data_IF_216455425644
#
_entry.id   IF_216455425644
#
_cell.length_a   1.000
_cell.length_b   1.000
_cell.length_c   1.000
_cell.angle_alpha   90.00
_cell.angle_beta   90.00
_cell.angle_gamma   90.00
#
_symmetry.space_group_name_H-M   'P 1'
#
loop_
_entity.id
_entity.type
_entity.pdbx_description
1 polymer ?
#
# COMPACT_ATOMS: atom_id res chain seq x y z
N UNK A 1 2.77 -15.53 24.73
CA UNK A 1 2.89 -14.04 24.63
C UNK A 1 2.07 -13.66 23.70
N UNK A 2 0.80 -13.39 23.65
CA UNK A 2 -0.08 -13.13 23.35
C UNK A 2 0.27 -11.99 22.14
N UNK A 3 0.34 -12.79 21.35
CA UNK A 3 0.57 -11.43 19.70
C UNK A 3 -1.32 -11.11 19.17
N UNK A 4 -0.65 -9.52 19.67
CA UNK A 4 -1.79 -8.36 19.52
C UNK A 4 -1.49 -8.44 17.60
N UNK A 5 -2.80 -8.98 16.93
CA UNK A 5 -3.42 -8.61 15.85
C UNK A 5 -3.70 -7.32 16.16
N UNK A 6 -2.50 -6.75 15.81
CA UNK A 6 -2.43 -5.20 15.61
C UNK A 6 -3.01 -4.73 14.43
N UNK A 7 -4.38 -5.59 13.64
CA UNK A 7 -4.95 -4.66 12.34
C UNK A 7 -5.36 -3.57 13.14
N UNK A 8 -5.35 -2.59 12.29
CA UNK A 8 -5.02 -1.30 12.77
C UNK A 8 -7.06 -0.66 12.46
N UNK A 9 -7.52 -1.01 13.91
CA UNK A 9 -8.54 -0.77 13.81
C UNK A 9 -9.45 0.33 13.57
N UNK A 10 -10.62 1.00 13.26
CA UNK A 10 -11.01 2.56 12.75
C UNK A 10 -10.47 2.86 14.12
N UNK A 11 -11.02 2.92 15.28
CA UNK A 11 -10.69 3.19 16.37
C UNK A 11 -8.95 3.90 16.42
N UNK A 12 -8.33 2.93 16.28
CA UNK A 12 -6.64 2.93 16.71
C UNK A 12 -6.26 4.19 15.78
N UNK A 13 -6.81 4.12 14.38
CA UNK A 13 -6.45 4.97 13.18
C UNK A 13 -7.60 6.38 13.30
N UNK A 14 -8.70 6.68 14.06
CA UNK A 14 -9.11 7.83 14.42
C UNK A 14 -8.33 8.41 15.23
N UNK A 15 -7.68 7.56 16.23
CA UNK A 15 -6.85 8.24 17.77
C UNK A 15 -5.52 8.94 17.19
N UNK A 16 -5.03 8.40 16.09
CA UNK A 16 -3.67 8.43 15.53
C UNK A 16 -3.90 9.50 14.66
N UNK A 17 -5.35 9.72 13.52
CA UNK A 17 -5.21 11.11 12.69
C UNK A 17 -5.59 12.06 13.97
N UNK A 18 -6.22 11.76 15.10
CA UNK A 18 -6.61 12.80 15.71
C UNK A 18 -5.37 13.62 16.29
N UNK A 19 -4.23 12.87 17.28
CA UNK A 19 -3.48 12.95 18.25
C UNK A 19 -2.02 14.11 16.67
N UNK A 20 -2.45 13.58 15.33
CA UNK A 20 -1.93 14.47 14.16
C UNK A 20 -2.38 15.26 13.82
N UNK A 21 -3.63 15.83 14.53
CA UNK A 21 -4.18 16.98 14.05
C UNK A 21 -5.57 16.80 12.76
N UNK A 22 -5.08 15.47 12.28
CA UNK A 22 -6.13 15.11 10.94
C UNK A 22 -7.14 14.53 11.63
N UNK A 23 -8.49 15.74 11.37
CA UNK A 23 -9.97 14.73 11.38
C UNK A 23 -10.41 13.47 10.84
N UNK A 24 -11.07 12.93 11.34
CA UNK A 24 -11.63 11.50 10.78
C UNK A 24 -13.10 12.17 9.89
N UNK A 25 -12.93 11.99 8.91
CA UNK A 25 -14.12 12.39 8.49
C UNK A 25 -14.91 11.03 7.55
N UNK A 26 -16.45 11.14 7.56
CA UNK A 26 -17.05 10.11 6.75
C UNK A 26 -15.98 9.34 5.62
N UNK A 27 -15.92 10.18 4.60
CA UNK A 27 -15.00 10.00 3.08
C UNK A 27 -14.00 9.28 3.36
N UNK A 28 -13.06 9.54 4.64
CA UNK A 28 -12.07 9.35 5.11
C UNK A 28 -12.31 7.66 5.51
N UNK A 29 -13.32 7.56 6.14
CA UNK A 29 -13.51 6.16 7.42
C UNK A 29 -14.29 4.86 5.57
N UNK A 30 -14.76 5.92 4.61
CA UNK A 30 -15.15 4.79 3.85
C UNK A 30 -13.83 4.69 2.26
N UNK A 31 -12.87 5.07 2.38
CA UNK A 31 -11.81 5.10 1.86
C UNK A 31 -10.76 4.27 2.37
N UNK A 32 -10.54 4.20 4.10
CA UNK A 32 -9.58 3.28 4.86
C UNK A 32 -10.43 2.32 4.55
N UNK A 33 -11.60 2.09 4.91
CA UNK A 33 -12.53 0.78 4.86
C UNK A 33 -12.58 0.20 3.73
N UNK A 34 -12.40 0.64 2.78
CA UNK A 34 -11.78 0.03 1.22
C UNK A 34 -10.84 -0.60 1.66
N UNK A 35 -9.60 -0.01 1.96
CA UNK A 35 -8.15 -0.93 2.06
C UNK A 35 -8.23 -2.11 2.82
N UNK A 36 -9.23 -1.47 3.91
CA UNK A 36 -8.89 -3.01 5.28
C UNK A 36 -9.74 -3.76 4.34
N UNK A 37 -10.54 -3.65 3.58
CA UNK A 37 -11.47 -4.97 2.87
C UNK A 37 -11.06 -5.34 1.86
N UNK A 38 -9.74 -4.81 1.41
CA UNK A 38 -9.09 -5.74 0.20
C UNK A 38 -8.48 -6.93 -0.31
N UNK A 39 -8.78 -7.58 -1.10
CA UNK A 39 -8.08 -9.03 -0.71
C UNK A 39 -6.21 -8.80 -0.75
N UNK A 40 -5.59 -9.55 0.20
CA UNK A 40 -4.10 -9.53 -0.06
C UNK A 40 -3.49 -10.07 -1.66
N UNK A 41 -2.94 -9.01 -1.70
CA UNK A 41 -2.12 -8.79 -2.81
C UNK A 41 -2.96 -8.31 -3.79
N UNK A 42 -4.40 -7.49 -3.47
CA UNK A 42 -5.04 -6.16 -4.21
C UNK A 42 -4.05 -5.01 -3.74
N UNK A 43 -4.13 -4.23 -4.72
CA UNK A 43 -3.53 -2.46 -4.29
C UNK A 43 -4.42 -1.40 -5.22
N UNK A 44 -4.82 -0.63 -5.06
CA UNK A 44 -5.48 0.37 -5.84
C UNK A 44 -4.67 1.41 -5.90
N UNK A 45 -4.96 2.02 -7.19
CA UNK A 45 -4.52 3.35 -7.69
C UNK A 45 -5.80 4.41 -7.32
N UNK A 46 -5.57 5.67 -7.01
CA UNK A 46 -6.51 6.59 -6.97
C UNK A 46 -7.67 6.17 -7.94
N UNK A 47 -7.79 6.35 -9.08
CA UNK A 47 -8.57 6.20 -10.11
C UNK A 47 -9.09 4.89 -9.92
N UNK A 48 -8.53 3.83 -9.40
CA UNK A 48 -9.51 2.16 -9.25
C UNK A 48 -9.75 2.65 -7.85
N UNK A 49 -10.04 3.10 -6.96
CA UNK A 49 -10.44 3.44 -6.03
C UNK A 49 -11.73 4.32 -6.38
N UNK A 50 -11.32 5.61 -7.22
CA UNK A 50 -12.60 6.40 -7.42
C UNK A 50 -13.85 5.15 -8.12
N UNK A 51 -13.35 4.98 -9.17
CA UNK A 51 -14.18 3.75 -10.22
C UNK A 51 -14.96 2.36 -8.91
N UNK A 52 -13.74 2.01 -8.00
CA UNK A 52 -14.48 1.18 -6.88
C UNK A 52 -15.57 1.72 -6.08
N UNK A 53 -15.21 2.76 -5.68
CA UNK A 53 -16.54 3.91 -4.79
C UNK A 53 -18.06 3.71 -5.50
N UNK A 54 -17.56 4.61 -6.80
CA UNK A 54 -18.43 5.18 -7.62
C UNK A 54 -19.54 4.03 -7.83
N UNK A 55 -19.01 2.74 -8.02
CA UNK A 55 -20.07 1.35 -8.19
C UNK A 55 -20.65 0.87 -7.06
N UNK A 56 -19.63 1.21 -5.81
CA UNK A 56 -20.74 1.26 -4.52
C UNK A 56 -21.88 2.14 -4.13
N UNK A 57 -22.01 3.44 -4.77
CA UNK A 57 -22.59 4.65 -4.81
C UNK A 57 -22.29 5.44 -3.94
N UNK A 58 -20.96 5.47 -3.69
CA UNK A 58 -20.20 6.76 -2.85
C UNK A 58 -20.00 7.99 -3.56
N UNK A 59 -20.24 9.02 -3.34
CA UNK A 59 -19.91 10.04 -3.65
C UNK A 59 -18.98 11.21 -3.58
N UNK A 60 -17.77 10.93 -3.96
CA UNK A 60 -16.26 11.23 -3.43
C UNK A 60 -15.59 11.56 -4.55
N UNK A 61 -15.26 12.55 -4.40
CA UNK A 61 -14.60 13.40 -5.93
C UNK A 61 -13.33 12.69 -5.96
N UNK A 62 -12.39 11.99 -7.13
CA UNK A 62 -11.16 11.75 -7.21
C UNK A 62 -10.26 12.94 -6.57
N UNK A 63 -10.61 13.85 -6.53
CA UNK A 63 -9.48 14.98 -5.68
C UNK A 63 -9.26 14.91 -4.34
N UNK A 64 -10.46 14.42 -3.76
CA UNK A 64 -10.54 13.77 -2.45
C UNK A 64 -9.85 12.57 -2.00
N UNK A 65 -9.93 11.78 -2.93
CA UNK A 65 -9.49 10.47 -2.85
C UNK A 65 -7.95 10.52 -2.81
N UNK A 66 -7.42 11.47 -3.60
CA UNK A 66 -6.03 11.89 -3.71
C UNK A 66 -5.37 12.53 -2.70
N UNK A 67 -6.02 13.48 -2.22
CA UNK A 67 -5.60 13.96 -0.70
C UNK A 67 -5.76 13.01 0.01
N UNK A 68 -6.64 12.16 0.61
CA UNK A 68 -6.96 11.46 1.32
C UNK A 68 -5.62 10.37 1.44
N UNK A 69 -5.57 9.68 0.30
CA UNK A 69 -4.70 8.21 -0.16
C UNK A 69 -3.44 9.07 0.24
N UNK A 70 -2.81 10.27 0.08
CA UNK A 70 -1.46 10.59 0.21
C UNK A 70 -1.29 11.17 1.76
N UNK A 71 -2.44 11.63 2.18
CA UNK A 71 -2.25 12.12 3.73
C UNK A 71 -1.99 10.83 4.69
N UNK A 72 -2.82 9.94 4.17
CA UNK A 72 -2.44 8.21 4.74
C UNK A 72 -1.11 7.65 4.87
N UNK A 73 -0.89 7.87 3.46
CA UNK A 73 0.61 7.85 2.94
C UNK A 73 2.22 8.32 3.79
N UNK A 74 1.92 9.53 4.25
CA UNK A 74 2.89 10.03 4.61
C UNK A 74 2.75 9.93 6.36
N UNK A 75 1.32 9.87 6.63
CA UNK A 75 0.99 9.33 7.82
C UNK A 75 1.20 7.62 8.72
N UNK A 76 2.10 6.87 7.11
CA UNK A 76 2.38 5.05 7.48
C UNK A 76 1.22 4.71 7.66
N UNK A 77 -0.14 5.18 7.22
CA UNK A 77 -1.34 4.19 7.36
C UNK A 77 -1.40 3.57 5.95
N UNK A 78 -1.35 4.17 5.02
CA UNK A 78 -1.04 3.05 3.77
C UNK A 78 0.21 3.41 3.60
N UNK A 79 0.55 2.17 2.33
CA UNK A 79 1.80 2.26 1.74
C UNK A 79 1.37 2.45 0.22
N UNK A 80 2.65 3.60 -0.33
CA UNK A 80 2.54 3.30 -1.67
C UNK A 80 3.33 2.76 -2.14
N UNK A 81 3.23 2.03 -3.92
CA UNK A 81 3.28 1.29 -4.40
C UNK A 81 3.84 2.66 -5.66
N UNK A 82 5.07 2.25 -6.11
CA UNK A 82 5.80 2.75 -7.42
C UNK A 82 5.54 1.30 -8.37
N UNK A 83 4.16 0.79 -8.81
CA UNK A 83 4.35 0.18 -10.00
C UNK A 83 4.49 0.73 -11.28
N UNK A 84 4.26 -0.45 -12.55
CA UNK A 84 4.75 -0.02 -13.85
C UNK A 84 3.46 0.94 -14.49
N UNK A 85 2.65 1.61 -13.64
CA UNK A 85 2.02 2.35 -14.43
C UNK A 85 2.05 3.21 -14.29
N UNK A 86 1.44 4.64 -14.86
CA UNK A 86 1.24 6.26 -14.55
C UNK A 86 0.70 6.72 -13.51
N UNK A 87 0.44 5.71 -12.97
CA UNK A 87 -0.14 6.08 -11.27
C UNK A 87 0.34 5.21 -10.47
N UNK A 88 0.56 6.46 -9.11
CA UNK A 88 0.97 5.17 -7.65
C UNK A 88 -0.25 4.59 -6.86
N UNK A 89 0.04 3.30 -6.33
CA UNK A 89 -0.84 2.63 -5.79
C UNK A 89 -0.72 2.54 -4.66
N UNK A 90 -1.46 1.90 -3.94
CA UNK A 90 -2.03 2.18 -2.19
C UNK A 90 -2.31 0.79 -1.74
N UNK A 91 -1.68 0.25 -0.65
CA UNK A 91 -2.52 -0.81 0.32
C UNK A 91 -2.39 -0.47 1.60
N UNK A 92 -3.22 -0.84 2.51
CA UNK A 92 -3.10 -0.76 3.83
C UNK A 92 -2.11 -1.39 4.17
N UNK A 93 -0.97 -0.19 4.73
CA UNK A 93 -0.02 -0.43 5.67
C UNK A 93 -0.07 -1.70 6.88
N UNK A 94 0.29 -2.76 6.50
CA UNK A 94 0.75 -3.83 8.07
C UNK A 94 1.62 -3.49 9.01
N UNK A 95 1.64 -3.09 10.31
CA UNK A 95 2.98 -3.65 11.15
C UNK A 95 3.96 -4.49 11.00
N UNK A 96 4.78 -4.34 11.13
CA UNK A 96 6.28 -5.64 10.74
C UNK A 96 5.85 -6.81 11.44
N UNK A 97 6.21 -7.68 10.86
CA UNK A 97 6.84 -7.76 9.41
C UNK A 97 6.23 -8.59 8.21
N UNK A 98 5.44 -7.85 7.72
CA UNK A 98 5.10 -7.39 6.57
C UNK A 98 6.00 -7.35 5.44
N UNK A 99 7.16 -8.26 4.96
CA UNK A 99 8.51 -7.44 4.26
C UNK A 99 7.78 -8.38 2.87
N UNK A 100 6.92 -8.08 2.16
CA UNK A 100 6.62 -8.15 0.97
C UNK A 100 7.49 -7.47 -0.29
N UNK A 101 7.84 -7.91 -1.01
CA UNK A 101 8.46 -7.03 -2.27
C UNK A 101 7.22 -7.60 -3.51
N UNK A 102 8.04 -6.84 -4.75
CA UNK A 102 6.86 -6.70 -6.00
C UNK A 102 7.47 -7.43 -7.01
N UNK A 103 7.10 -8.02 -7.61
CA UNK A 103 7.66 -8.66 -9.17
C UNK A 103 6.33 -8.31 -10.24
N UNK A 104 7.01 -7.04 -11.20
CA UNK A 104 5.83 -6.55 -11.63
C UNK A 104 5.91 -6.70 -13.06
N UNK A 105 5.13 -6.92 -14.26
CA UNK A 105 4.92 -7.58 -15.87
C UNK A 105 4.81 -6.41 -16.33
N UNK A 106 5.75 -5.36 -17.06
CA UNK A 106 5.55 -4.85 -18.31
C UNK A 106 4.74 -5.04 -18.98
N UNK A 107 4.30 -5.67 -19.31
CA UNK A 107 3.28 -5.99 -20.41
C UNK A 107 1.70 -6.48 -20.45
N UNK A 108 1.65 -6.86 -18.79
CA UNK A 108 0.11 -7.62 -19.00
C UNK A 108 -0.23 -6.69 -17.27
N UNK A 109 0.64 -6.17 -16.60
CA UNK A 109 0.68 -5.28 -15.37
C UNK A 109 0.20 -6.14 -14.39
N UNK A 110 0.66 -7.72 -14.80
CA UNK A 110 0.80 -8.46 -13.09
C UNK A 110 1.81 -8.37 -12.27
N UNK A 111 1.09 -8.42 -11.11
CA UNK A 111 2.00 -8.05 -10.12
C UNK A 111 2.13 -9.79 -9.39
N UNK A 112 3.12 -9.85 -8.62
CA UNK A 112 3.22 -10.67 -8.07
C UNK A 112 3.86 -10.61 -6.12
N UNK A 113 3.30 -10.59 -5.52
CA UNK A 113 4.11 -10.23 -4.02
C UNK A 113 5.09 -11.59 -3.77
N UNK A 114 6.23 -11.44 -3.23
CA UNK A 114 6.79 -12.59 -2.29
C UNK A 114 8.02 -11.54 -1.22
N UNK A 115 7.98 -12.91 -0.62
CA UNK A 115 8.75 -12.77 0.30
C UNK A 115 10.36 -12.72 0.56
N UNK A 116 11.64 -12.54 1.30
CA UNK A 116 12.92 -12.68 1.00
C UNK A 116 14.09 -11.93 2.34
N UNK A 117 14.04 -12.93 3.04
CA UNK A 117 14.82 -12.84 4.19
C UNK A 117 15.94 -12.03 3.93
N UNK A 118 16.98 -12.50 2.71
CA UNK A 118 18.13 -12.05 2.37
C UNK A 118 18.05 -10.29 2.20
N UNK A 119 16.87 -10.21 1.47
CA UNK A 119 16.80 -8.43 1.02
C UNK A 119 16.47 -7.77 2.44
N UNK A 120 16.03 -8.25 3.50
CA UNK A 120 15.71 -7.43 4.90
C UNK A 120 17.38 -7.30 5.65
N UNK A 121 17.96 -8.80 5.38
CA UNK A 121 19.20 -8.99 5.87
C UNK A 121 20.51 -7.76 5.58
N UNK A 122 20.12 -7.51 4.33
CA UNK A 122 21.04 -6.46 3.41
C UNK A 122 20.66 -5.56 3.56
N UNK A 123 19.23 -4.64 3.46
CA UNK A 123 18.95 -3.65 4.32
C UNK A 123 19.00 -3.14 5.43
N UNK A 124 19.41 -4.09 6.37
CA UNK A 124 19.80 -3.84 8.11
C UNK A 124 21.18 -3.65 8.00
N UNK A 125 22.16 -4.15 7.53
CA UNK A 125 23.18 -4.02 7.72
C UNK A 125 23.63 -3.11 6.81
N UNK A 126 23.63 -2.44 5.77
CA UNK A 126 23.84 -0.87 5.25
C UNK A 126 23.10 -0.01 5.75
N UNK A 127 22.00 -0.19 6.29
CA UNK A 127 21.23 0.78 7.49
C UNK A 127 22.23 0.93 8.46
N UNK A 128 22.87 0.24 9.31
CA UNK A 128 23.27 0.10 10.02
C UNK A 128 24.98 0.43 9.38
N UNK A 129 25.59 0.20 8.79
CA UNK A 129 26.84 0.88 8.48
C UNK A 129 26.65 2.58 8.73
N UNK A 130 25.35 2.97 8.19
CA UNK A 130 25.35 4.38 8.22
C UNK A 130 24.71 4.84 9.23
N UNK A 131 24.57 4.29 10.18
CA UNK A 131 23.62 4.26 11.62
C UNK A 131 21.95 4.96 11.25
N UNK A 132 21.78 4.69 10.55
CA UNK A 132 19.78 4.52 10.20
C UNK A 132 19.04 3.16 10.81
N UNK A 133 18.38 3.31 11.30
CA UNK A 133 17.27 2.31 12.04
C UNK A 133 16.06 2.38 10.50
N UNK A 134 16.00 0.87 10.11
CA UNK A 134 15.17 0.82 9.24
C UNK A 134 13.57 0.86 9.37
N UNK A 135 12.99 2.24 8.87
CA UNK A 135 11.63 1.87 9.10
C UNK A 135 11.08 0.82 8.00
N UNK A 136 11.22 0.67 6.81
CA UNK A 136 10.32 0.21 5.26
C UNK A 136 11.88 -0.65 4.48
N UNK A 137 11.35 -1.37 4.30
CA UNK A 137 12.40 -1.82 2.80
C UNK A 137 11.63 -2.56 1.91
N UNK A 138 11.77 -2.03 0.72
CA UNK A 138 10.81 -2.28 -0.28
C UNK A 138 11.54 -2.51 -1.76
N UNK A 139 11.50 -3.90 -2.38
CA UNK A 139 12.45 -4.12 -3.56
C UNK A 139 10.93 -4.06 -4.70
N UNK A 140 10.76 -3.36 -5.59
CA UNK A 140 10.31 -3.51 -6.92
C UNK A 140 11.14 -4.53 -7.99
N UNK A 141 10.95 -5.21 -8.78
CA UNK A 141 11.78 -6.14 -9.61
C UNK A 141 10.29 -6.26 -10.92
N UNK A 142 11.27 -5.27 -12.17
CA UNK A 142 10.71 -5.15 -13.51
C UNK A 142 10.69 -6.22 -14.35
N UNK A 143 9.86 -7.07 -14.72
CA UNK A 143 10.33 -8.38 -16.12
C UNK A 143 9.17 -8.32 -16.72
N UNK A 144 8.93 -9.59 -17.35
CA UNK A 144 8.29 -9.63 -18.44
C UNK A 144 7.48 -11.04 -18.09
N UNK A 145 6.37 -11.49 -17.42
CA UNK A 145 5.49 -12.95 -17.02
C UNK A 145 5.84 -13.58 -18.12
N UNK A 146 5.31 -15.01 -18.01
CA UNK A 146 5.60 -16.20 -18.94
C UNK A 146 4.47 -15.28 -19.48
N UNK A 147 3.01 -14.91 -19.62
CA UNK A 147 2.22 -15.09 -20.48
C UNK A 147 2.59 -13.73 -20.62
N UNK A 148 2.91 -12.62 -20.68
CA UNK A 148 3.85 -11.56 -21.34
C UNK A 148 4.80 -11.68 -22.31
N UNK A 149 5.86 -12.93 -22.06
CA UNK A 149 6.10 -13.81 -23.15
C UNK A 149 5.52 -14.08 -24.49
N UNK A 150 4.55 -14.64 -24.12
CA UNK A 150 3.79 -15.20 -25.35
C UNK A 150 3.27 -14.36 -25.67
N UNK A 151 2.53 -13.06 -25.16
CA UNK A 151 1.33 -12.35 -25.77
C UNK A 151 2.50 -11.04 -26.76
N UNK A 152 1.99 -12.00 -27.63
CA UNK A 152 2.53 -11.22 -29.49
C UNK A 152 1.92 -9.64 -29.30
N UNK A 153 2.27 -8.77 -28.48
CA UNK A 153 2.22 -7.28 -29.05
C UNK A 153 3.49 -6.51 -27.99
#
# INVERSE_FOLDING_TARGET
MTSVETTYSPEALKAELNSKGCRMTPQREVILSTFQTLPEGEHLSAEDLYERLKTQGENISLSTIYRTVKMMARMGILRELELTEDHKHYEINQPKPHHHHHLVCVKTNRVIEFKNDQILTISKKVADKYGFSVLDCQLTIIGVSPEGQRSIF
#
